data_IF_889003049437
#
_entry.id   IF_889003049437
#
_cell.length_a   1.000
_cell.length_b   1.000
_cell.length_c   1.000
_cell.angle_alpha   90.00
_cell.angle_beta   90.00
_cell.angle_gamma   90.00
#
_symmetry.space_group_name_H-M   'P 1'
#
loop_
_entity.id
_entity.type
_entity.pdbx_description
1 polymer ?
#
# COMPACT_ATOMS: atom_id res chain seq x y z
N UNK A 1 -19.04 -2.76 -1.85
CA UNK A 1 -19.22 -2.68 -0.83
C UNK A 1 -18.09 -3.05 -0.44
N UNK A 2 -16.79 -2.35 0.75
CA UNK A 2 -15.92 -2.88 0.79
C UNK A 2 -15.86 -4.04 2.05
N UNK A 3 -15.82 -4.93 1.74
CA UNK A 3 -15.64 -6.23 2.39
C UNK A 3 -13.72 -7.34 2.85
N UNK A 4 -13.32 -6.53 2.27
CA UNK A 4 -12.01 -6.91 2.20
C UNK A 4 -11.02 -5.82 2.11
N UNK A 5 -10.02 -5.48 2.61
CA UNK A 5 -8.80 -4.45 2.59
C UNK A 5 -7.38 -5.39 2.68
N UNK A 6 -6.79 -4.59 1.53
CA UNK A 6 -5.50 -4.82 1.68
C UNK A 6 -4.32 -4.13 1.73
N UNK A 7 -3.40 -4.37 2.05
CA UNK A 7 -2.21 -3.42 2.88
C UNK A 7 -0.77 -4.17 2.09
N UNK A 8 -0.21 -3.10 1.53
CA UNK A 8 1.11 -3.05 1.11
C UNK A 8 1.85 -3.47 2.35
N UNK A 9 3.00 -4.71 2.44
CA UNK A 9 3.53 -5.13 3.48
C UNK A 9 4.67 -3.79 3.94
N UNK A 10 4.59 -2.93 2.70
CA UNK A 10 5.82 -1.93 3.23
C UNK A 10 5.08 -1.25 4.25
N UNK A 11 3.77 -0.80 4.18
CA UNK A 11 3.03 -0.22 5.45
C UNK A 11 2.76 -0.67 6.56
N UNK A 12 3.06 -1.76 6.63
CA UNK A 12 2.82 -2.75 7.93
C UNK A 12 3.91 -2.40 8.79
N UNK A 13 4.93 -2.84 7.87
CA UNK A 13 6.65 -2.72 8.39
C UNK A 13 6.49 -1.00 9.04
N UNK A 14 6.13 0.19 8.24
CA UNK A 14 6.01 1.70 9.44
C UNK A 14 5.19 1.30 10.45
N UNK A 15 3.95 0.94 10.14
CA UNK A 15 2.80 0.66 11.09
C UNK A 15 3.77 -0.14 12.44
N UNK A 16 4.64 -1.29 12.08
CA UNK A 16 5.08 -1.74 13.08
C UNK A 16 5.97 -1.19 13.96
N UNK A 17 7.14 -0.37 12.73
CA UNK A 17 8.12 0.42 13.70
C UNK A 17 7.40 1.92 14.33
N UNK A 18 6.30 2.16 13.88
CA UNK A 18 6.11 3.37 14.78
C UNK A 18 4.83 3.12 15.92
N UNK A 19 4.24 2.20 15.44
CA UNK A 19 2.95 2.04 16.49
C UNK A 19 3.14 0.87 17.60
N UNK A 20 3.50 -0.46 16.68
CA UNK A 20 3.68 -1.63 17.30
C UNK A 20 4.93 -1.39 18.14
N UNK A 21 6.37 -1.04 18.17
CA UNK A 21 7.09 -1.28 18.43
C UNK A 21 7.34 -0.01 19.75
N UNK A 22 6.30 0.82 20.39
CA UNK A 22 6.13 1.40 21.45
C UNK A 22 4.93 1.45 21.93
N UNK A 23 5.01 2.64 23.59
CA UNK A 23 3.72 2.36 23.94
C UNK A 23 2.88 2.91 23.85
N UNK A 24 1.40 2.40 23.92
CA UNK A 24 0.06 2.92 23.01
C UNK A 24 0.39 4.36 24.19
N UNK A 25 -0.82 6.05 23.92
CA UNK A 25 -1.37 5.66 22.58
C UNK A 25 -0.20 6.54 21.32
N UNK A 26 -0.18 5.77 19.87
CA UNK A 26 0.27 6.30 18.97
C UNK A 26 -0.83 5.94 17.81
N UNK A 27 -0.60 6.83 16.68
CA UNK A 27 -1.46 6.50 15.57
C UNK A 27 -0.60 7.40 13.99
N UNK A 28 -1.50 7.63 13.14
CA UNK A 28 -1.24 7.92 11.86
C UNK A 28 -2.12 8.43 11.10
N UNK A 29 -2.77 8.64 9.58
CA UNK A 29 -3.32 8.61 8.76
C UNK A 29 -2.92 7.31 7.60
N UNK A 30 -3.69 6.77 7.46
CA UNK A 30 -3.64 5.92 6.11
C UNK A 30 -4.26 6.19 5.04
N UNK A 31 -3.62 6.48 3.81
CA UNK A 31 -4.12 6.64 2.52
C UNK A 31 -3.34 5.32 1.75
N UNK A 32 -4.49 5.30 0.55
CA UNK A 32 -4.12 4.86 -0.93
C UNK A 32 -4.74 4.48 -1.99
N UNK A 33 -4.93 4.07 -3.22
CA UNK A 33 -4.86 4.79 -3.98
C UNK A 33 -7.12 4.87 -3.93
N UNK A 34 -7.26 5.86 -5.07
CA UNK A 34 -8.44 6.72 -4.79
C UNK A 34 -9.35 5.22 -5.97
N UNK A 35 -10.43 5.44 -4.62
CA UNK A 35 -11.38 4.60 -4.89
C UNK A 35 -11.37 2.63 -4.59
N UNK A 36 -10.20 2.36 -4.47
CA UNK A 36 -9.60 0.66 -4.18
C UNK A 36 -8.81 0.85 -2.65
N UNK A 37 -9.90 -0.69 -2.42
CA UNK A 37 -9.39 -1.31 -1.05
C UNK A 37 -8.40 -1.22 -0.56
N UNK A 38 -7.10 -0.45 -0.77
CA UNK A 38 -5.83 -0.89 -0.69
C UNK A 38 -5.12 0.21 0.13
N UNK A 39 -4.30 -0.12 1.30
CA UNK A 39 -3.73 1.06 1.82
C UNK A 39 -2.10 0.68 1.27
N UNK A 40 -1.49 1.55 0.87
CA UNK A 40 -0.28 2.05 0.13
C UNK A 40 0.17 2.70 1.07
N UNK A 41 -0.11 3.81 1.50
CA UNK A 41 0.97 4.66 2.78
C UNK A 41 0.32 4.95 3.95
N UNK A 42 1.13 4.76 5.01
CA UNK A 42 1.19 5.20 6.20
C UNK A 42 1.73 6.83 6.52
N UNK A 43 1.48 7.50 7.35
CA UNK A 43 1.53 9.05 7.40
C UNK A 43 1.61 9.01 9.38
N UNK A 44 2.93 8.59 9.91
CA UNK A 44 3.21 8.75 11.39
C UNK A 44 2.53 9.97 11.42
N UNK A 45 2.14 10.46 13.29
CA UNK A 45 1.77 11.49 13.77
C UNK A 45 2.81 11.63 15.03
N UNK A 46 3.61 12.12 14.88
CA UNK A 46 4.52 12.26 15.99
C UNK A 46 3.99 13.76 16.97
N UNK A 47 3.52 14.13 16.23
CA UNK A 47 2.94 15.58 17.18
C UNK A 47 1.16 15.10 17.52
N UNK A 48 0.59 14.30 17.63
CA UNK A 48 -1.04 13.44 18.00
C UNK A 48 -0.74 14.37 19.65
N UNK A 49 -1.77 14.33 20.33
CA UNK A 49 -2.16 14.74 21.21
C UNK A 49 -2.41 13.35 22.08
N UNK A 50 -1.62 13.22 23.09
CA UNK A 50 -1.55 11.27 23.48
C UNK A 50 -2.17 11.54 24.81
N UNK A 51 -2.95 10.68 25.56
CA UNK A 51 -2.94 10.42 26.66
C UNK A 51 -2.94 8.81 27.07
N UNK A 52 -2.99 8.07 28.10
CA UNK A 52 -3.14 6.54 28.27
C UNK A 52 -3.81 5.97 27.58
N UNK A 53 -5.31 6.69 27.17
CA UNK A 53 -6.60 6.16 26.83
C UNK A 53 -7.10 6.91 25.90
N UNK A 54 -6.42 7.87 24.78
CA UNK A 54 -6.52 8.99 24.03
C UNK A 54 -5.85 9.11 23.18
N UNK A 55 -6.37 9.29 21.77
CA UNK A 55 -5.47 9.56 20.65
C UNK A 55 -6.14 10.92 19.76
N UNK A 56 -5.43 11.97 19.75
CA UNK A 56 -5.96 12.80 19.22
C UNK A 56 -5.00 13.59 17.74
N UNK A 57 -5.56 13.42 16.64
CA UNK A 57 -4.77 13.63 15.44
C UNK A 57 -3.89 15.41 15.75
N UNK A 58 -2.91 15.34 14.81
CA UNK A 58 -2.15 16.78 15.18
C UNK A 58 -3.06 16.99 13.80
N UNK A 59 -2.63 18.80 13.75
CA UNK A 59 -2.92 19.62 12.35
C UNK A 59 -2.16 19.16 11.53
N UNK A 60 -0.28 19.47 11.89
CA UNK A 60 0.12 18.60 10.72
C UNK A 60 0.13 17.36 10.35
N UNK A 61 -0.63 16.54 10.87
CA UNK A 61 -1.13 15.27 10.13
C UNK A 61 -1.97 15.63 9.18
N UNK A 62 -3.02 16.49 9.17
CA UNK A 62 -4.15 17.18 7.96
C UNK A 62 -3.32 17.82 7.24
N UNK A 63 -2.39 18.58 7.51
CA UNK A 63 -1.49 19.22 6.27
C UNK A 63 -0.34 18.15 5.57
N UNK A 64 0.11 17.65 5.97
CA UNK A 64 1.01 15.69 5.30
C UNK A 64 0.05 15.36 4.70
N UNK A 65 -1.29 14.68 4.77
CA UNK A 65 -2.31 14.09 4.59
C UNK A 65 -2.46 15.10 2.89
N UNK A 66 -2.96 16.44 3.34
CA UNK A 66 -3.31 17.01 2.09
C UNK A 66 -2.26 17.22 0.86
N UNK A 67 -0.69 17.47 1.18
CA UNK A 67 0.09 17.40 0.56
C UNK A 67 0.10 15.69 -0.30
N UNK A 68 0.29 14.66 0.61
CA UNK A 68 0.22 13.73 -0.32
C UNK A 68 -0.95 13.31 -1.42
N UNK A 69 -2.08 13.48 -0.87
CA UNK A 69 -3.02 13.64 -1.94
C UNK A 69 -2.92 14.79 -2.87
N UNK A 70 -2.30 15.38 -2.85
CA UNK A 70 -1.75 16.31 -4.08
C UNK A 70 -0.83 16.23 -4.51
N UNK A 71 0.53 15.38 -4.53
CA UNK A 71 1.29 14.87 -4.68
C UNK A 71 1.49 13.88 -5.52
N UNK A 72 0.77 12.96 -4.97
CA UNK A 72 0.16 11.36 -5.75
C UNK A 72 -1.42 11.19 -5.43
N UNK A 73 -1.89 10.18 -6.28
CA UNK A 73 -2.53 9.64 -7.15
C UNK A 73 -3.74 8.95 -5.56
N UNK A 74 -3.67 9.43 -5.02
CA UNK A 74 -3.77 8.14 -3.43
C UNK A 74 -5.25 9.43 -2.60
N UNK A 75 -5.77 8.78 -1.95
CA UNK A 75 -6.75 8.98 -1.29
C UNK A 75 -6.66 9.07 0.19
N UNK A 76 -6.81 9.93 1.12
CA UNK A 76 -7.17 9.44 2.50
C UNK A 76 -8.23 8.55 2.95
N UNK A 77 -7.76 7.92 3.98
CA UNK A 77 -9.16 6.21 3.72
C UNK A 77 -9.61 6.16 5.09
N UNK A 78 -8.32 6.92 5.87
CA UNK A 78 -9.12 7.06 7.90
C UNK A 78 -7.30 6.69 8.38
N UNK A 79 -7.50 6.92 10.08
CA UNK A 79 -6.53 6.54 10.62
C UNK A 79 -6.27 5.05 11.25
N UNK A 80 -5.12 4.99 11.67
CA UNK A 80 -5.09 4.15 13.12
C UNK A 80 -4.30 4.09 14.26
N UNK A 81 -4.68 4.04 15.35
CA UNK A 81 -3.81 4.19 16.67
C UNK A 81 -4.09 2.77 17.26
N UNK A 82 -2.66 2.69 18.56
CA UNK A 82 -2.91 1.90 19.40
C UNK A 82 -3.67 1.90 20.79
N UNK A 83 -4.21 1.28 21.29
CA UNK A 83 -4.72 1.25 22.16
C UNK A 83 -3.99 0.36 23.78
N UNK A 84 -3.70 1.14 24.97
CA UNK A 84 -3.53 0.33 26.03
C UNK A 84 -4.07 -0.75 26.27
N UNK A 85 -3.51 -2.18 27.06
CA UNK A 85 -4.29 -3.02 26.86
C UNK A 85 -4.95 -4.33 25.46
N UNK A 86 -4.82 -5.05 25.33
CA UNK A 86 -5.21 -6.12 24.38
C UNK A 86 -6.97 -5.89 23.71
N UNK A 87 -7.05 -5.16 24.54
CA UNK A 87 -8.63 -4.50 23.25
C UNK A 87 -8.58 -3.98 21.99
N UNK A 88 -8.84 -4.67 21.43
CA UNK A 88 -8.64 -4.35 20.43
C UNK A 88 -10.04 -3.84 19.58
N UNK A 89 -11.06 -3.74 20.22
CA UNK A 89 -12.16 -2.98 19.69
C UNK A 89 -12.29 -1.48 19.88
N UNK A 90 -12.79 -0.62 18.72
CA UNK A 90 -12.88 0.88 19.30
C UNK A 90 -13.74 1.23 20.41
N UNK A 91 -13.64 1.91 20.95
CA UNK A 91 -14.21 2.45 22.15
C UNK A 91 -15.22 3.22 21.85
N UNK A 92 -16.58 4.53 22.59
CA UNK A 92 -17.56 4.60 22.55
C UNK A 92 -16.81 6.28 21.89
N UNK A 93 -15.78 7.08 22.22
CA UNK A 93 -15.22 8.16 21.97
C UNK A 93 -14.62 7.82 20.21
N UNK A 94 -14.27 6.33 20.01
CA UNK A 94 -13.47 6.53 18.74
C UNK A 94 -14.64 6.30 17.99
N UNK A 95 -15.98 5.99 18.04
CA UNK A 95 -17.18 5.66 17.27
C UNK A 95 -17.43 7.22 16.97
N UNK A 96 -17.72 8.41 17.86
CA UNK A 96 -17.70 9.62 17.87
C UNK A 96 -16.77 10.38 16.74
N UNK A 97 -15.52 9.91 16.82
CA UNK A 97 -14.60 10.57 16.31
C UNK A 97 -14.49 9.91 14.60
N UNK A 98 -15.10 8.92 14.40
CA UNK A 98 -15.65 8.50 13.10
C UNK A 98 -16.04 8.88 12.42
N UNK A 99 -17.59 9.06 12.97
CA UNK A 99 -18.54 9.84 12.58
C UNK A 99 -18.48 11.31 12.05
N UNK A 100 -17.34 12.06 13.22
CA UNK A 100 -17.31 13.54 12.73
C UNK A 100 -15.84 13.00 11.45
N UNK A 101 -15.16 12.03 11.41
CA UNK A 101 -14.43 12.32 10.43
C UNK A 101 -15.00 11.94 9.30
N UNK A 102 -16.03 10.93 8.98
CA UNK A 102 -16.85 10.72 7.86
C UNK A 102 -17.88 12.22 8.16
N UNK A 103 -18.18 12.82 8.50
CA UNK A 103 -19.10 14.03 8.40
C UNK A 103 -18.08 15.11 7.56
N UNK A 104 -16.94 15.18 8.21
CA UNK A 104 -15.76 16.04 7.18
C UNK A 104 -14.93 15.71 5.81
N UNK A 105 -15.35 14.66 5.84
CA UNK A 105 -14.66 13.51 4.53
C UNK A 105 -16.12 12.82 4.05
N UNK A 106 -17.03 13.44 3.30
CA UNK A 106 -18.50 13.11 2.90
C UNK A 106 -18.11 12.42 1.72
N UNK A 107 -16.84 12.64 0.94
CA UNK A 107 -16.60 11.62 -0.20
C UNK A 107 -15.97 9.81 0.06
N UNK A 108 -15.79 10.08 1.55
CA UNK A 108 -15.57 8.71 1.95
C UNK A 108 -16.73 8.20 2.35
N UNK A 109 -16.39 7.02 1.60
CA UNK A 109 -17.90 6.02 1.80
C UNK A 109 -17.94 4.90 3.04
N UNK A 110 -16.25 4.63 3.26
CA UNK A 110 -16.12 3.86 4.31
C UNK A 110 -15.01 5.20 5.03
N UNK A 111 -14.87 4.96 6.38
CA UNK A 111 -13.47 5.29 7.10
C UNK A 111 -13.07 3.75 7.70
N UNK A 112 -11.50 3.75 7.42
CA UNK A 112 -10.80 2.58 7.62
C UNK A 112 -10.45 3.40 9.19
N UNK A 113 -11.00 2.29 10.65
CA UNK A 113 -9.88 2.48 11.32
C UNK A 113 -9.46 1.57 12.15
N UNK A 114 -8.22 0.85 11.86
CA UNK A 114 -7.79 -0.23 12.54
C UNK A 114 -7.54 -0.08 13.50
N UNK A 115 -7.28 -0.57 14.83
CA UNK A 115 -6.65 -0.65 16.11
C UNK A 115 -5.37 -1.46 16.29
N UNK A 116 -4.12 -1.08 16.84
CA UNK A 116 -3.09 -1.80 17.18
C UNK A 116 -2.97 -1.96 18.27
N UNK A 117 -2.73 -3.72 18.89
CA UNK A 117 -2.40 -3.92 20.18
C UNK A 117 -1.09 -4.51 20.38
N UNK A 118 -0.88 -4.58 21.58
CA UNK A 118 0.43 -5.46 21.73
C UNK A 118 -0.17 -6.87 22.45
N UNK A 119 0.57 -7.73 22.31
CA UNK A 119 0.17 -9.23 22.47
C UNK A 119 -0.52 -9.85 21.50
N UNK A 120 -0.42 -11.69 22.22
CA UNK A 120 -0.72 -11.89 20.87
C UNK A 120 -2.38 -12.30 20.52
N UNK A 121 -2.56 -11.78 19.22
CA UNK A 121 -3.40 -12.33 18.28
C UNK A 121 -4.49 -13.34 18.36
N UNK A 122 -5.41 -13.47 17.68
CA UNK A 122 -6.07 -14.71 17.82
C UNK A 122 -6.09 -14.80 16.07
N UNK A 123 -5.03 -16.38 15.90
CA UNK A 123 -4.91 -16.51 14.43
C UNK A 123 -5.97 -16.57 13.71
N UNK A 124 -7.21 -16.88 13.91
CA UNK A 124 -8.82 -17.33 13.51
C UNK A 124 -9.34 -16.03 12.72
N UNK A 125 -9.13 -14.41 13.80
CA UNK A 125 -9.70 -13.58 13.51
C UNK A 125 -9.53 -13.04 12.09
N UNK A 126 -10.49 -13.19 10.88
CA UNK A 126 -9.95 -13.14 9.75
C UNK A 126 -9.67 -11.43 9.69
N UNK A 127 -10.45 -10.62 10.49
CA UNK A 127 -10.09 -9.15 10.37
C UNK A 127 -8.92 -8.70 11.22
N UNK A 128 -8.07 -9.69 11.91
CA UNK A 128 -6.81 -9.67 12.52
C UNK A 128 -5.66 -9.54 11.67
N UNK A 129 -4.58 -8.45 11.97
CA UNK A 129 -3.77 -9.12 10.68
C UNK A 129 -2.14 -9.38 12.22
N UNK A 130 -2.06 -10.58 12.40
CA UNK A 130 -0.70 -10.83 13.11
C UNK A 130 0.48 -10.21 12.62
N UNK A 131 1.32 -9.56 14.07
CA UNK A 131 2.41 -9.10 13.87
C UNK A 131 3.25 -9.59 14.77
N UNK A 132 4.74 -9.40 14.73
CA UNK A 132 5.72 -10.08 15.77
C UNK A 132 5.50 -9.36 17.17
N UNK A 133 4.71 -8.02 17.00
CA UNK A 133 5.22 -7.33 18.42
C UNK A 133 3.58 -7.30 18.88
N UNK A 134 2.76 -7.31 18.15
CA UNK A 134 1.46 -7.43 18.20
C UNK A 134 0.50 -7.85 17.26
N UNK A 135 -0.63 -7.26 17.18
CA UNK A 135 -1.45 -6.91 15.93
C UNK A 135 -2.51 -6.11 15.81
N UNK A 136 -3.52 -5.94 14.50
CA UNK A 136 -3.91 -4.97 13.86
C UNK A 136 -5.17 -5.43 13.97
N UNK A 137 -6.82 -4.84 14.53
CA UNK A 137 -7.66 -4.96 14.19
C UNK A 137 -8.62 -4.68 13.81
N UNK A 138 -8.98 -4.71 11.91
CA UNK A 138 -9.15 -3.87 11.27
C UNK A 138 -10.67 -3.48 11.30
N UNK A 139 -11.25 -2.59 11.19
CA UNK A 139 -12.56 -2.16 11.13
C UNK A 139 -12.89 -0.84 10.01
N UNK A 140 -13.73 -1.01 9.50
CA UNK A 140 -14.47 0.18 8.93
C UNK A 140 -15.77 0.83 9.57
N UNK A 141 -15.71 2.27 9.81
CA UNK A 141 -17.23 3.03 9.83
C UNK A 141 -17.69 3.50 8.75
N UNK A 142 -19.14 3.56 8.69
CA UNK A 142 -19.96 4.05 7.81
C UNK A 142 -20.62 4.70 8.58
N UNK A 143 -21.91 5.51 7.67
CA UNK A 143 -22.52 6.58 8.36
C UNK A 143 -24.09 5.84 7.18
N UNK A 144 -25.05 5.61 8.45
CA UNK A 144 -25.68 5.04 7.48
C UNK A 144 -26.74 5.52 6.74
N UNK A 145 -26.88 7.28 7.00
CA UNK A 145 -27.42 7.89 6.03
C UNK A 145 -26.02 9.23 6.21
N UNK A 146 -25.92 9.37 4.64
CA UNK A 146 -25.00 10.87 4.96
C UNK A 146 -25.16 11.82 4.89
N UNK A 147 -26.17 12.40 5.06
CA UNK A 147 -26.65 13.81 6.02
C UNK A 147 -27.26 13.68 6.94
N UNK A 148 -27.17 12.55 7.55
CA UNK A 148 -28.09 12.99 9.07
C UNK A 148 -26.98 12.60 10.03
N UNK A 149 -27.17 13.33 11.26
CA UNK A 149 -26.04 12.94 12.65
C UNK A 149 -26.64 11.62 12.93
N UNK A 150 -25.76 10.73 13.20
CA UNK A 150 -26.31 9.26 13.77
C UNK A 150 -24.90 8.75 14.25
N UNK A 151 -25.52 7.41 15.05
CA UNK A 151 -24.55 6.80 15.30
C UNK A 151 -23.84 5.42 14.08
N UNK A 152 -22.07 5.44 14.39
CA UNK A 152 -21.66 4.84 12.78
C UNK A 152 -21.75 3.59 12.61
N UNK A 153 -22.30 2.96 11.83
CA UNK A 153 -22.15 1.51 11.75
C UNK A 153 -20.70 1.14 11.23
N UNK A 154 -20.05 0.05 12.79
CA UNK A 154 -18.98 -0.59 12.44
C UNK A 154 -18.91 -1.60 12.05
N UNK A 155 -17.91 -1.94 10.99
CA UNK A 155 -17.98 -3.19 10.60
C UNK A 155 -16.58 -3.97 10.51
N UNK A 156 -16.01 -4.85 10.93
CA UNK A 156 -15.08 -5.86 10.57
C UNK A 156 -14.77 -5.82 9.79
N UNK A 157 -13.39 -5.63 9.05
CA UNK A 157 -13.07 -6.11 7.79
C UNK A 157 -12.08 -7.08 7.46
N UNK A 158 -12.19 -7.85 6.65
CA UNK A 158 -11.10 -9.12 6.34
C UNK A 158 -9.86 -8.49 5.42
N UNK A 159 -8.74 -8.82 6.18
CA UNK A 159 -7.45 -8.29 5.68
C UNK A 159 -6.71 -9.16 4.91
N UNK A 160 -5.84 -8.52 3.50
CA UNK A 160 -5.07 -8.89 3.22
C UNK A 160 -3.70 -8.18 2.98
N UNK A 161 -2.55 -9.07 2.24
CA UNK A 161 -0.91 -8.65 2.94
C UNK A 161 -0.75 -8.54 1.26
N UNK A 162 -0.40 -7.77 0.66
CA UNK A 162 0.49 -7.69 -0.84
C UNK A 162 2.01 -7.98 -0.54
N UNK A 163 2.71 -8.76 -0.86
CA UNK A 163 3.61 -9.06 0.20
C UNK A 163 5.24 -8.65 -0.99
N UNK A 164 4.89 -7.74 -1.28
CA UNK A 164 5.87 -6.53 -2.08
C UNK A 164 7.28 -6.82 -1.77
N UNK A 165 7.58 -6.30 -0.55
CA UNK A 165 9.19 -6.27 -0.01
C UNK A 165 9.70 -7.77 0.16
N UNK A 166 8.48 -8.74 0.09
CA UNK A 166 9.16 -10.25 0.25
C UNK A 166 9.84 -10.67 -0.88
N UNK A 167 8.62 -10.56 -2.23
CA UNK A 167 9.09 -11.11 -3.75
C UNK A 167 10.07 -10.19 -4.18
N UNK A 168 10.53 -9.09 -3.93
CA UNK A 168 11.75 -8.37 -4.52
C UNK A 168 12.46 -8.76 -4.20
N UNK A 169 12.56 -9.17 -2.82
CA UNK A 169 14.24 -9.38 -1.84
C UNK A 169 14.61 -10.39 -2.14
N UNK A 170 13.38 -11.88 -2.48
CA UNK A 170 13.77 -12.99 -2.76
C UNK A 170 14.02 -13.15 -4.09
N UNK A 171 13.27 -12.23 -5.09
CA UNK A 171 13.97 -12.62 -6.23
C UNK A 171 15.31 -11.44 -6.22
N UNK A 172 15.99 -10.79 -5.96
CA UNK A 172 16.77 -9.94 -5.97
C UNK A 172 18.13 -10.94 -5.57
N UNK A 173 18.00 -11.69 -4.10
CA UNK A 173 18.73 -12.64 -3.66
C UNK A 173 18.88 -13.72 -4.73
N UNK A 174 17.76 -14.36 -5.43
CA UNK A 174 17.90 -15.59 -6.76
C UNK A 174 19.10 -15.20 -7.69
N UNK A 175 18.74 -13.16 -7.75
CA UNK A 175 19.46 -13.06 -9.10
C UNK A 175 20.97 -11.94 -9.12
N UNK A 176 21.15 -12.29 -7.49
CA UNK A 176 22.66 -11.42 -6.87
C UNK A 176 22.45 -10.11 -7.03
N UNK A 177 21.45 -9.67 -7.24
CA UNK A 177 21.13 -8.37 -7.31
C UNK A 177 20.90 -7.47 -6.26
N UNK A 178 21.05 -6.04 -6.38
CA UNK A 178 20.84 -4.99 -5.55
C UNK A 178 19.10 -4.30 -5.80
N UNK A 179 18.65 -4.53 -4.75
CA UNK A 179 16.61 -3.83 -4.82
C UNK A 179 17.21 -1.84 -4.38
N UNK A 180 16.33 -1.47 -5.36
CA UNK A 180 15.74 0.11 -5.00
C UNK A 180 14.85 0.27 -5.14
N UNK A 181 14.09 0.63 -4.28
CA UNK A 181 12.58 1.30 -4.41
C UNK A 181 11.83 0.94 -2.73
N UNK A 182 10.62 0.76 -2.84
CA UNK A 182 9.49 0.85 -3.84
C UNK A 182 9.39 2.77 -4.28
N UNK A 183 8.93 2.73 -5.53
CA UNK A 183 8.74 4.09 -6.58
C UNK A 183 7.25 3.74 -6.87
N UNK A 184 6.32 4.80 -5.94
CA UNK A 184 4.85 4.68 -6.60
C UNK A 184 4.54 4.93 -8.11
N UNK A 185 4.26 4.08 -9.07
CA UNK A 185 3.43 4.12 -9.85
C UNK A 185 2.41 5.08 -10.59
N UNK A 186 2.31 6.62 -9.83
CA UNK A 186 1.26 7.22 -9.59
C UNK A 186 0.81 7.69 -10.96
N UNK A 187 0.60 7.04 -12.31
CA UNK A 187 0.26 7.57 -13.86
C UNK A 187 -0.14 6.48 -14.16
N UNK A 188 -0.47 5.28 -13.63
CA UNK A 188 -1.29 4.17 -14.37
C UNK A 188 -2.49 4.42 -13.16
N UNK A 189 -3.61 3.85 -13.94
CA UNK A 189 -4.82 2.99 -13.12
C UNK A 189 -4.92 2.39 -12.31
N UNK A 190 -3.82 1.42 -12.14
CA UNK A 190 -3.24 0.67 -11.83
C UNK A 190 -2.48 0.33 -10.06
N UNK A 191 -2.46 1.47 -10.18
CA UNK A 191 -1.53 1.73 -8.76
C UNK A 191 -0.49 0.29 -8.22
N UNK A 192 0.22 0.49 -8.74
CA UNK A 192 1.41 -0.95 -8.42
C UNK A 192 2.53 -0.32 -8.01
N UNK A 193 3.25 -0.54 -7.12
CA UNK A 193 4.62 -0.51 -6.54
C UNK A 193 5.57 -0.33 -7.76
N UNK A 194 6.42 -0.13 -8.18
CA UNK A 194 7.95 0.26 -8.98
C UNK A 194 8.70 -0.38 -8.18
N UNK A 195 9.44 -1.22 -8.08
CA UNK A 195 10.79 -2.07 -7.29
C UNK A 195 11.62 -2.16 -8.71
N UNK A 196 13.17 -1.37 -8.38
CA UNK A 196 14.12 -1.99 -9.13
C UNK A 196 14.92 -2.86 -8.64
N UNK A 197 15.34 -3.57 -9.81
CA UNK A 197 16.86 -4.76 -8.98
C UNK A 197 17.97 -4.45 -10.37
N UNK A 198 18.87 -3.99 -9.64
CA UNK A 198 19.75 -3.87 -10.41
C UNK A 198 20.96 -5.04 -10.20
N UNK A 199 21.58 -5.86 -11.05
CA UNK A 199 22.18 -6.94 -11.46
C UNK A 199 23.55 -6.59 -11.55
N UNK A 200 24.20 -7.58 -11.31
CA UNK A 200 25.82 -7.24 -11.34
C UNK A 200 26.71 -7.30 -13.20
N UNK A 201 25.84 -7.43 -13.92
CA UNK A 201 25.84 -7.50 -14.93
C UNK A 201 25.38 -6.08 -15.82
N UNK A 202 24.93 -5.16 -15.03
CA UNK A 202 24.85 -3.69 -15.46
C UNK A 202 23.27 -3.69 -15.81
N UNK A 203 22.09 -5.06 -15.96
CA UNK A 203 21.31 -5.03 -16.24
C UNK A 203 20.22 -4.38 -15.02
N UNK A 204 19.23 -3.79 -15.29
CA UNK A 204 18.22 -3.70 -14.52
C UNK A 204 16.40 -4.28 -14.46
N UNK A 205 16.25 -4.50 -14.10
CA UNK A 205 15.09 -5.41 -13.68
C UNK A 205 13.95 -4.68 -13.01
N UNK A 206 12.84 -4.33 -13.74
CA UNK A 206 11.57 -3.52 -13.16
C UNK A 206 10.54 -4.36 -12.48
N UNK A 207 10.14 -4.91 -11.70
CA UNK A 207 8.76 -5.33 -11.06
C UNK A 207 8.06 -4.73 -10.40
N UNK A 208 6.55 -4.74 -10.64
CA UNK A 208 5.26 -3.74 -10.72
C UNK A 208 4.76 -5.15 -10.06
N UNK A 209 4.03 -4.05 -8.54
CA UNK A 209 3.14 -4.95 -7.86
C UNK A 209 2.12 -4.57 -7.51
N UNK A 210 1.25 -4.69 -8.48
CA UNK A 210 -0.57 -4.22 -8.02
C UNK A 210 -0.91 -4.81 -6.95
N UNK A 211 -2.04 -4.39 -6.73
CA UNK A 211 -3.18 -4.54 -5.58
C UNK A 211 -3.76 -5.86 -5.93
N UNK A 212 -3.91 -6.48 -7.20
CA UNK A 212 -4.23 -7.60 -7.24
C UNK A 212 -3.47 -9.01 -6.91
N UNK A 213 -2.07 -8.50 -6.62
CA UNK A 213 -1.34 -9.62 -6.38
C UNK A 213 -1.71 -10.31 -4.54
N UNK A 214 -1.49 -10.96 -3.89
CA UNK A 214 -1.62 -12.12 -4.92
C UNK A 214 -2.47 -13.08 -5.49
N UNK A 215 -3.85 -12.88 -4.92
CA UNK A 215 -4.80 -13.09 -5.34
C UNK A 215 -5.29 -13.70 -6.90
N UNK A 216 -5.37 -12.42 -7.58
CA UNK A 216 -5.55 -12.49 -9.37
C UNK A 216 -4.55 -12.47 -10.08
N UNK A 217 -3.76 -11.69 -9.99
CA UNK A 217 -2.23 -12.07 -11.13
C UNK A 217 -1.22 -11.98 -10.39
N UNK A 218 -0.08 -12.17 -11.00
CA UNK A 218 1.40 -12.42 -10.41
C UNK A 218 2.17 -10.98 -10.79
N UNK A 219 2.76 -10.21 -9.83
CA UNK A 219 4.04 -9.23 -10.38
C UNK A 219 4.27 -9.74 -11.79
N UNK A 220 4.33 -8.38 -12.18
CA UNK A 220 4.88 -7.93 -13.65
C UNK A 220 6.01 -8.01 -13.89
N UNK A 221 7.08 -8.27 -14.58
CA UNK A 221 8.27 -8.58 -14.68
C UNK A 221 9.20 -7.62 -15.65
N UNK A 222 9.72 -6.41 -15.70
CA UNK A 222 9.87 -5.95 -17.55
C UNK A 222 11.81 -5.72 -17.04
N UNK A 223 12.77 -6.51 -17.66
CA UNK A 223 13.96 -6.49 -18.01
C UNK A 223 13.98 -5.28 -18.85
N UNK A 224 15.35 -4.32 -18.36
CA UNK A 224 15.58 -3.35 -19.00
C UNK A 224 16.69 -3.51 -19.60
N UNK A 225 16.77 -3.20 -21.13
CA UNK A 225 17.95 -3.41 -21.95
C UNK A 225 18.65 -2.55 -21.62
N UNK A 226 18.42 -1.42 -22.45
CA UNK A 226 19.01 -0.42 -22.63
C UNK A 226 17.89 0.97 -21.74
N UNK A 227 18.15 1.85 -22.15
CA UNK A 227 17.06 3.64 -22.37
C UNK A 227 15.77 3.46 -22.72
N UNK A 228 15.89 2.77 -23.62
CA UNK A 228 14.78 2.89 -24.61
C UNK A 228 14.12 1.57 -25.22
N UNK A 229 15.11 0.49 -24.49
CA UNK A 229 14.45 -1.11 -24.52
C UNK A 229 14.22 -1.77 -23.88
N UNK A 230 13.20 -2.45 -23.45
CA UNK A 230 12.13 -3.24 -22.53
C UNK A 230 11.34 -4.32 -23.04
N UNK A 231 11.55 -5.63 -22.17
CA UNK A 231 10.87 -6.53 -22.09
C UNK A 231 10.47 -7.02 -21.16
N UNK A 232 8.70 -7.22 -21.45
CA UNK A 232 7.78 -7.93 -20.65
C UNK A 232 8.29 -9.12 -20.80
N UNK A 233 8.47 -9.87 -19.08
CA UNK A 233 8.72 -11.19 -19.18
C UNK A 233 7.00 -11.94 -19.01
N UNK A 234 6.30 -12.72 -19.74
CA UNK A 234 5.31 -13.62 -19.44
C UNK A 234 5.85 -14.46 -18.21
N UNK A 235 5.57 -14.63 -16.99
CA UNK A 235 5.70 -15.59 -15.78
C UNK A 235 4.17 -15.82 -15.59
N UNK A 236 3.91 -17.56 -15.55
CA UNK A 236 2.84 -18.59 -15.14
C UNK A 236 2.77 -17.76 -13.53
N UNK A 237 1.32 -17.66 -13.80
CA UNK A 237 1.04 -17.31 -12.46
C UNK A 237 -0.38 -18.65 -11.62
N UNK A 238 -0.25 -19.54 -11.47
CA UNK A 238 -0.82 -21.08 -10.88
C UNK A 238 -1.95 -20.14 -10.02
N UNK A 239 -3.33 -20.20 -10.12
CA UNK A 239 -4.35 -19.82 -9.50
C UNK A 239 -4.98 -20.95 -8.28
N UNK A 240 -4.22 -21.98 -8.85
CA UNK A 240 -4.95 -23.44 -8.18
C UNK A 240 -3.97 -23.93 -6.72
N UNK A 241 -2.69 -23.23 -6.52
CA UNK A 241 -1.93 -23.15 -5.32
C UNK A 241 -1.84 -22.63 -4.65
N UNK A 242 -1.61 -23.03 -3.33
CA UNK A 242 -1.31 -22.12 -2.15
C UNK A 242 -0.03 -21.01 -2.43
N UNK A 243 -0.59 -19.77 -2.04
CA UNK A 243 0.24 -18.64 -1.92
C UNK A 243 2.01 -18.99 -1.80
N UNK A 244 2.35 -19.89 -0.62
CA UNK A 244 3.81 -20.25 -0.87
C UNK A 244 4.27 -21.26 -1.51
N UNK A 245 3.47 -22.00 -2.05
CA UNK A 245 3.64 -22.70 -3.32
C UNK A 245 3.95 -21.75 -4.96
N UNK A 246 2.68 -20.65 -5.17
CA UNK A 246 2.88 -19.95 -5.67
C UNK A 246 3.71 -18.69 -6.25
N UNK A 247 4.41 -18.16 -5.10
CA UNK A 247 5.58 -17.58 -4.60
C UNK A 247 6.57 -17.83 -5.56
N UNK A 248 6.97 -19.41 -4.65
CA UNK A 248 7.88 -20.10 -5.44
C UNK A 248 8.68 -20.53 -6.73
N UNK A 249 7.24 -20.65 -7.30
CA UNK A 249 6.97 -21.35 -8.81
C UNK A 249 7.07 -19.38 -9.88
N UNK A 250 6.62 -18.78 -9.44
CA UNK A 250 6.92 -17.12 -10.00
C UNK A 250 8.21 -17.19 -9.76
N UNK A 251 9.11 -16.99 -8.65
CA UNK A 251 10.36 -16.72 -8.61
C UNK A 251 11.37 -17.49 -9.26
N UNK A 252 11.05 -18.61 -9.30
CA UNK A 252 11.76 -19.69 -10.48
C UNK A 252 11.56 -18.90 -11.73
N UNK A 253 10.77 -19.40 -12.03
CA UNK A 253 10.41 -18.56 -13.83
C UNK A 253 10.82 -16.90 -13.82
N UNK A 254 10.57 -16.69 -12.70
CA UNK A 254 11.12 -14.95 -13.12
C UNK A 254 12.78 -15.04 -13.29
N UNK A 255 13.13 -15.95 -12.18
CA UNK A 255 14.91 -16.02 -12.09
C UNK A 255 15.35 -16.96 -14.07
N UNK A 256 15.01 -17.94 -13.89
CA UNK A 256 15.30 -18.32 -15.11
C UNK A 256 14.99 -17.96 -16.62
N UNK A 257 13.76 -16.79 -16.75
CA UNK A 257 13.73 -16.03 -17.57
C UNK A 257 14.99 -14.86 -17.71
N UNK A 258 14.84 -14.34 -16.92
CA UNK A 258 15.81 -13.35 -16.86
C UNK A 258 17.36 -13.89 -17.28
N UNK A 259 17.78 -15.20 -16.69
CA UNK A 259 18.83 -15.84 -17.16
C UNK A 259 18.62 -16.11 -18.48
N UNK A 260 18.36 -16.43 -19.42
CA UNK A 260 17.57 -16.38 -20.77
C UNK A 260 18.06 -15.54 -21.79
N UNK A 261 18.06 -14.61 -20.75
CA UNK A 261 18.26 -13.09 -21.76
C UNK A 261 19.39 -12.36 -21.15
N UNK A 262 20.34 -13.06 -22.01
CA UNK A 262 21.87 -12.05 -21.88
C UNK A 262 21.70 -11.10 -22.79
N UNK A 263 22.73 -10.25 -22.22
CA UNK A 263 23.09 -8.79 -22.65
C UNK A 263 23.24 -9.39 -24.10
N UNK A 264 22.40 -9.04 -25.01
CA UNK A 264 23.23 -8.61 -26.58
C UNK A 264 24.29 -7.71 -26.75
N UNK A 265 25.36 -8.00 -26.45
CA UNK A 265 26.31 -7.36 -26.92
C UNK A 265 25.98 -7.90 -28.35
N UNK A 266 25.12 -6.22 -29.12
CA UNK A 266 25.44 -6.52 -30.79
C UNK A 266 25.30 -7.90 -31.29
N UNK A 267 23.81 -8.25 -31.62
CA UNK A 267 23.45 -8.63 -33.50
C UNK A 267 22.11 -8.34 -33.25
N UNK A 268 21.55 -8.06 -34.00
CA UNK A 268 20.19 -8.16 -35.09
C UNK A 268 19.28 -8.37 -34.62
N UNK A 269 18.04 -7.36 -35.00
CA UNK A 269 16.49 -7.34 -34.07
C UNK A 269 15.81 -8.76 -34.39
N UNK A 270 15.04 -8.87 -33.31
CA UNK A 270 14.13 -10.30 -33.47
C UNK A 270 12.66 -8.99 -33.26
N UNK A 271 11.87 -9.68 -33.72
CA UNK A 271 10.31 -8.83 -34.09
C UNK A 271 10.09 -8.96 -32.38
N UNK A 272 9.00 -8.52 -31.48
CA UNK A 272 8.95 -8.36 -30.45
C UNK A 272 6.81 -8.91 -30.35
N UNK A 273 6.63 -10.02 -29.29
CA UNK A 273 5.04 -9.97 -29.47
C UNK A 273 4.66 -8.42 -29.13
N UNK A 274 3.11 -7.80 -29.12
CA UNK A 274 2.73 -6.97 -28.97
C UNK A 274 2.64 -6.85 -27.22
N UNK A 275 3.03 -5.55 -26.55
CA UNK A 275 3.14 -5.23 -25.00
C UNK A 275 1.37 -5.20 -24.39
N UNK A 276 1.34 -6.15 -23.19
CA UNK A 276 -0.08 -6.44 -22.81
C UNK A 276 -0.76 -4.93 -22.30
N UNK A 277 -1.83 -4.64 -22.47
CA UNK A 277 -2.08 -2.94 -22.56
C UNK A 277 -1.81 -1.95 -20.68
N UNK A 278 -2.35 -2.80 -19.68
CA UNK A 278 -1.79 -2.44 -18.52
C UNK A 278 -0.41 -2.05 -18.37
N UNK A 279 0.10 -2.96 -18.93
CA UNK A 279 1.88 -2.66 -18.40
C UNK A 279 2.29 -1.58 -19.13
N UNK A 280 2.02 -1.67 -21.20
CA UNK A 280 2.03 -0.80 -21.73
C UNK A 280 2.03 0.97 -20.87
N UNK A 281 0.92 1.00 -20.23
CA UNK A 281 0.88 2.78 -19.56
C UNK A 281 1.38 2.94 -17.96
N UNK A 282 1.92 1.73 -17.69
CA UNK A 282 2.75 1.78 -15.95
C UNK A 282 4.18 1.88 -17.04
N UNK A 283 4.13 1.55 -17.60
CA UNK A 283 6.14 1.98 -18.15
C UNK A 283 6.21 3.38 -19.06
N UNK A 284 4.76 3.84 -19.77
CA UNK A 284 4.75 4.93 -20.18
C UNK A 284 5.23 6.15 -19.11
N UNK A 285 3.85 6.04 -18.27
CA UNK A 285 4.09 6.90 -16.87
C UNK A 285 5.29 6.95 -16.15
N UNK A 286 6.37 5.52 -16.39
CA UNK A 286 7.68 5.74 -15.23
C UNK A 286 8.16 6.18 -16.45
N UNK A 287 8.43 6.06 -17.52
CA UNK A 287 9.69 6.84 -18.48
C UNK A 287 9.60 8.60 -18.35
N UNK A 288 7.95 8.75 -18.07
CA UNK A 288 7.65 10.37 -18.39
C UNK A 288 7.80 10.59 -16.67
N UNK A 289 8.41 9.72 -15.60
CA UNK A 289 8.03 10.59 -14.24
C UNK A 289 9.83 10.41 -13.95
N UNK A 290 10.53 9.91 -15.28
CA UNK A 290 11.82 10.26 -15.34
C UNK A 290 12.47 10.97 -15.80
N UNK A 291 11.53 12.32 -16.09
CA UNK A 291 12.02 13.53 -16.70
C UNK A 291 11.83 14.35 -15.51
N UNK A 292 12.51 15.67 -14.49
CA UNK A 292 12.12 16.34 -13.74
C UNK A 292 10.85 17.12 -14.59
N UNK A 293 9.75 17.28 -13.65
CA UNK A 293 8.60 17.93 -13.93
C UNK A 293 8.28 18.97 -13.21
N UNK A 294 8.11 20.22 -14.05
CA UNK A 294 7.85 21.72 -13.57
C UNK A 294 6.55 22.16 -12.81
N UNK A 295 6.66 22.62 -11.80
CA UNK A 295 5.45 22.40 -10.71
C UNK A 295 4.42 23.51 -11.56
N UNK A 296 3.21 22.78 -11.51
CA UNK A 296 1.71 23.75 -11.50
C UNK A 296 0.96 23.56 -10.71
N UNK A 297 0.17 25.12 -10.07
CA UNK A 297 -0.69 25.07 -8.92
C UNK A 297 -2.06 24.67 -9.15
N UNK A 298 -2.80 23.92 -8.65
CA UNK A 298 -4.33 23.52 -8.34
C UNK A 298 -4.61 24.21 -7.13
N UNK A 299 -6.15 24.26 -7.48
CA UNK A 299 -6.77 25.55 -6.29
C UNK A 299 -6.90 24.73 -4.83
N UNK A 300 -7.05 25.38 -3.82
CA UNK A 300 -6.92 24.68 -2.85
C UNK A 300 -8.90 24.67 -2.01
N UNK A 301 -9.01 23.05 -1.47
CA UNK A 301 -10.52 23.37 -0.43
C UNK A 301 -9.70 23.64 1.27
N UNK A 302 -10.67 23.33 1.79
CA UNK A 302 -10.91 24.31 3.60
C UNK A 302 -11.00 22.48 4.00
N UNK A 303 -9.80 21.85 4.54
CA UNK A 303 -10.51 21.04 5.94
C UNK A 303 -10.08 22.02 7.01
N UNK A 304 -11.14 22.02 7.99
CA UNK A 304 -11.24 22.76 9.48
C UNK A 304 -11.17 21.39 10.16
N UNK A 305 -9.75 21.41 10.77
CA UNK A 305 -9.73 20.91 12.14
C UNK A 305 -10.88 21.13 13.45
N UNK A 306 -11.79 20.29 14.19
CA UNK A 306 -12.44 20.63 15.25
C UNK A 306 -11.95 21.05 16.19
N UNK A 307 -11.70 22.73 16.43
CA UNK A 307 -11.72 23.01 17.49
C UNK A 307 -12.63 22.66 18.67
N UNK A 308 -12.29 21.69 19.35
CA UNK A 308 -13.02 21.52 20.64
C UNK A 308 -13.02 22.69 21.48
N UNK A 309 -14.29 23.91 22.08
CA UNK A 309 -14.02 24.25 23.21
C UNK A 309 -14.04 23.46 24.43
#
# INVERSE_FOLDING_TARGET
MIMYLRWYDTVLKDIDQYILCHQPERGGALLGPRGQAVVSHFVPDPQAATTTVSYVPSAALGVAVRQLETQEAVEYKGIIHSHPSSLAQPSGPDLVEFGEQLRVNPHLGWFIAPIAVHGPGNPQAAHEIIRDQGRIAVYAARRPHPHEPGPVGLRRLRSGIIPSVFLVRALSQTLCGTVVGPRDTQRSAEHAQAWHIALRDGRQVLVLIGPEVPDHAGPQVVLLESSHEHRHLDLPWPSTVSDRVRLRMWLVAAAHAINQHPTRRSTLAVRQPPIPAPARRVLKAYQAASIPATTQRSPGWPYRTARRK
#
